data_IF_349848140145
#
_entry.id   IF_349848140145
#
_cell.length_a   1.000
_cell.length_b   1.000
_cell.length_c   1.000
_cell.angle_alpha   90.00
_cell.angle_beta   90.00
_cell.angle_gamma   90.00
#
_symmetry.space_group_name_H-M   'P 1'
#
loop_
_entity.id
_entity.type
_entity.pdbx_description
1 polymer ?
#
# COMPACT_ATOMS: atom_id res chain seq x y z
N UNK A 1 23.08 44.73 -60.75
CA UNK A 1 22.40 44.68 -59.43
C UNK A 1 21.57 43.25 -58.70
N UNK A 2 22.42 41.86 -58.46
CA UNK A 2 22.02 40.99 -58.47
C UNK A 2 21.40 40.87 -57.06
N UNK A 3 19.46 40.53 -57.01
CA UNK A 3 19.29 40.10 -55.37
C UNK A 3 19.74 38.44 -55.35
N UNK A 4 20.77 38.44 -54.43
CA UNK A 4 20.72 37.03 -53.63
C UNK A 4 19.70 36.76 -52.83
N UNK A 5 18.52 36.04 -52.99
CA UNK A 5 17.65 35.50 -52.29
C UNK A 5 17.65 34.69 -51.27
N UNK A 6 18.24 35.00 -50.11
CA UNK A 6 18.69 33.32 -49.19
C UNK A 6 17.41 32.82 -48.49
N UNK A 7 17.27 31.50 -48.92
CA UNK A 7 16.21 30.42 -48.27
C UNK A 7 16.83 30.00 -47.33
N UNK A 8 16.58 30.16 -46.10
CA UNK A 8 16.48 29.56 -44.52
C UNK A 8 15.40 28.51 -44.51
N UNK A 9 15.57 27.55 -44.89
CA UNK A 9 15.08 26.35 -44.17
C UNK A 9 15.56 26.24 -43.48
N UNK A 10 14.69 25.89 -42.34
CA UNK A 10 14.56 25.98 -40.51
C UNK A 10 13.95 24.77 -40.48
N UNK A 11 14.97 23.51 -40.56
CA UNK A 11 14.32 22.16 -40.09
C UNK A 11 13.33 22.26 -38.33
N UNK A 12 12.39 22.63 -38.55
CA UNK A 12 11.36 22.37 -37.42
C UNK A 12 11.67 21.06 -37.09
N UNK A 13 12.94 20.74 -36.49
CA UNK A 13 12.81 19.77 -35.41
C UNK A 13 11.70 19.10 -33.91
N UNK A 14 10.69 18.50 -34.33
CA UNK A 14 9.70 18.52 -33.63
C UNK A 14 10.55 18.03 -32.29
N UNK A 15 10.23 18.45 -31.37
CA UNK A 15 10.65 17.92 -30.11
C UNK A 15 10.11 15.99 -29.35
N UNK A 16 10.67 15.22 -29.85
CA UNK A 16 10.40 14.24 -29.38
C UNK A 16 10.81 13.85 -27.78
N UNK A 17 9.38 13.24 -27.61
CA UNK A 17 9.23 13.28 -26.29
C UNK A 17 10.48 12.21 -25.51
N UNK A 18 10.92 12.48 -24.47
CA UNK A 18 12.01 11.75 -24.17
C UNK A 18 11.95 10.96 -23.73
N UNK A 19 11.83 9.43 -23.90
CA UNK A 19 11.70 8.14 -22.90
C UNK A 19 11.47 8.79 -20.75
N UNK A 20 10.51 8.17 -20.46
CA UNK A 20 10.67 8.19 -18.91
C UNK A 20 11.54 7.13 -18.30
N UNK A 21 12.80 8.25 -17.89
CA UNK A 21 13.72 7.11 -16.96
C UNK A 21 13.12 7.00 -15.94
N UNK A 22 13.28 5.79 -15.32
CA UNK A 22 13.07 5.29 -13.84
C UNK A 22 14.37 4.86 -13.59
N UNK A 23 14.53 5.35 -11.80
CA UNK A 23 15.74 5.09 -10.77
C UNK A 23 16.30 3.58 -10.98
N UNK A 24 17.11 2.89 -11.43
CA UNK A 24 17.52 1.96 -11.52
C UNK A 24 17.56 1.27 -10.06
N UNK A 25 16.36 0.15 -10.03
CA UNK A 25 16.34 -0.46 -8.40
C UNK A 25 16.62 -1.67 -8.64
N UNK A 26 17.14 -2.36 -7.41
CA UNK A 26 17.66 -3.42 -7.22
C UNK A 26 16.33 -3.63 -6.26
N UNK A 27 16.28 -5.24 -6.59
CA UNK A 27 14.74 -6.17 -6.34
C UNK A 27 16.13 -6.48 -5.06
N UNK A 28 14.88 -7.62 -3.66
CA UNK A 28 15.33 -8.52 -3.50
C UNK A 28 15.07 -9.49 -4.09
N UNK A 29 15.68 -11.11 -4.33
CA UNK A 29 14.64 -12.15 -4.04
C UNK A 29 13.59 -12.28 -2.95
N UNK A 30 12.97 -12.60 -3.62
CA UNK A 30 11.07 -13.08 -2.75
C UNK A 30 11.58 -14.35 -1.71
N UNK A 31 11.64 -13.87 -0.45
CA UNK A 31 11.30 -15.12 0.24
C UNK A 31 10.39 -14.98 1.39
N UNK A 32 9.51 -15.38 1.94
CA UNK A 32 8.72 -15.31 3.12
C UNK A 32 8.66 -16.07 4.21
N UNK A 33 8.45 -15.21 4.97
CA UNK A 33 8.85 -15.83 6.60
C UNK A 33 7.32 -15.59 7.45
N UNK A 34 7.38 -16.29 9.16
CA UNK A 34 5.76 -16.38 9.20
C UNK A 34 6.18 -15.80 10.18
N UNK A 35 5.03 -14.39 10.00
CA UNK A 35 4.34 -13.83 11.68
C UNK A 35 3.53 -14.54 12.54
N UNK A 36 3.89 -14.52 13.55
CA UNK A 36 2.99 -15.50 14.57
C UNK A 36 3.46 -15.18 15.77
N UNK A 37 3.65 -13.30 16.26
CA UNK A 37 3.74 -12.92 17.65
C UNK A 37 2.09 -12.65 18.68
N UNK A 38 3.14 -13.47 19.92
CA UNK A 38 2.28 -13.77 20.59
C UNK A 38 1.36 -12.58 21.42
N UNK A 39 1.14 -11.15 20.81
CA UNK A 39 0.82 -10.22 21.11
C UNK A 39 -0.56 -9.60 19.95
N UNK A 40 -0.84 -11.03 19.09
CA UNK A 40 -1.12 -10.50 18.29
C UNK A 40 -2.22 -12.16 18.10
N UNK A 41 -3.22 -11.48 17.32
CA UNK A 41 -4.11 -13.35 17.73
C UNK A 41 -4.49 -13.88 15.94
N UNK A 42 -3.43 -13.83 15.53
CA UNK A 42 -3.28 -13.71 13.96
C UNK A 42 -1.52 -14.37 13.74
N UNK A 43 -1.82 -15.03 11.92
CA UNK A 43 -0.84 -15.18 11.66
C UNK A 43 -0.74 -14.84 10.16
N UNK A 44 0.46 -14.87 8.99
CA UNK A 44 0.75 -14.61 7.76
C UNK A 44 1.96 -14.70 7.67
N UNK A 45 2.29 -14.88 6.29
CA UNK A 45 3.60 -15.08 5.67
C UNK A 45 3.79 -13.41 5.07
N UNK A 46 5.06 -13.01 5.42
CA UNK A 46 5.52 -12.11 4.98
C UNK A 46 6.68 -11.66 4.73
N UNK A 47 7.68 -10.90 3.83
CA UNK A 47 8.84 -10.82 2.98
C UNK A 47 9.91 -11.25 4.08
N UNK A 48 11.39 -12.10 3.99
CA UNK A 48 12.17 -11.64 4.80
C UNK A 48 13.32 -10.56 5.04
N UNK A 49 12.42 -9.70 3.91
CA UNK A 49 13.54 -8.48 3.86
C UNK A 49 13.11 -7.19 4.60
N UNK A 50 11.49 -7.65 5.05
CA UNK A 50 10.61 -6.93 5.92
C UNK A 50 10.71 -7.19 7.50
N UNK A 51 10.69 -5.16 8.15
CA UNK A 51 11.08 -5.81 9.44
C UNK A 51 9.35 -5.33 10.10
N UNK A 52 8.76 -6.20 11.50
CA UNK A 52 8.16 -6.05 11.95
C UNK A 52 7.97 -5.22 13.54
N UNK A 53 7.87 -3.82 13.11
CA UNK A 53 7.70 -3.49 14.37
C UNK A 53 6.45 -2.91 15.32
N UNK A 54 6.30 -3.67 16.76
CA UNK A 54 5.32 -3.11 17.36
C UNK A 54 5.42 -1.84 17.68
N UNK A 55 3.45 -1.09 17.11
CA UNK A 55 3.22 0.07 17.40
C UNK A 55 2.32 0.53 18.94
N UNK A 56 3.53 1.08 19.96
CA UNK A 56 3.46 0.83 21.34
C UNK A 56 3.08 2.28 21.92
N UNK A 57 2.95 2.95 20.95
CA UNK A 57 2.39 4.73 21.39
C UNK A 57 2.13 5.20 20.35
N UNK A 58 0.82 5.46 19.84
CA UNK A 58 -0.10 6.42 18.84
C UNK A 58 -0.39 8.14 19.15
N UNK A 59 0.24 9.15 18.79
CA UNK A 59 0.34 9.96 19.12
C UNK A 59 0.33 10.33 20.74
N UNK A 60 1.50 9.87 20.75
CA UNK A 60 1.52 9.77 22.74
C UNK A 60 0.73 9.57 23.62
N UNK A 61 -0.11 8.47 23.23
CA UNK A 61 -1.43 7.82 23.38
C UNK A 61 -1.00 6.07 23.47
N UNK A 62 -1.27 5.53 24.37
CA UNK A 62 -1.25 3.79 24.48
C UNK A 62 -2.47 3.18 23.38
N UNK A 63 -2.27 2.60 22.62
CA UNK A 63 -3.05 2.10 21.47
C UNK A 63 -4.66 1.39 21.81
N UNK A 64 -5.39 1.55 21.55
CA UNK A 64 -6.52 0.52 22.30
C UNK A 64 -5.93 -0.64 21.98
N UNK A 65 -5.07 -1.23 21.64
CA UNK A 65 -5.13 -2.77 21.00
C UNK A 65 -3.67 -3.10 20.96
N UNK A 66 -3.04 -3.31 21.93
CA UNK A 66 -1.78 -4.25 22.24
C UNK A 66 -1.23 -4.78 20.29
N UNK A 67 -1.82 -5.35 19.44
CA UNK A 67 -1.83 -5.94 18.13
C UNK A 67 -2.32 -4.81 17.09
N UNK A 68 -1.23 -3.30 17.57
CA UNK A 68 -0.84 -2.50 16.16
C UNK A 68 0.55 -2.64 15.66
N UNK A 69 0.82 -2.86 14.64
CA UNK A 69 2.39 -3.32 14.32
C UNK A 69 2.18 -2.55 12.86
N UNK A 70 3.62 -2.33 12.74
CA UNK A 70 4.51 -1.94 11.19
C UNK A 70 4.93 -2.81 10.41
N UNK A 71 5.06 -3.10 9.17
CA UNK A 71 5.83 -4.08 8.68
C UNK A 71 6.49 -2.74 7.89
N UNK A 72 7.76 -2.73 8.07
CA UNK A 72 8.74 -1.54 7.36
C UNK A 72 9.89 -2.48 6.05
N UNK A 73 9.30 -2.20 5.26
CA UNK A 73 10.48 -2.52 4.27
C UNK A 73 11.81 -1.65 4.04
N UNK A 74 12.80 -1.97 4.14
CA UNK A 74 14.15 -0.60 5.19
C UNK A 74 14.70 -0.14 3.30
N UNK A 75 14.71 -1.04 2.40
CA UNK A 75 15.26 -0.99 0.92
C UNK A 75 14.67 -0.13 -0.15
N UNK A 76 13.39 0.36 0.15
CA UNK A 76 11.97 0.90 -0.31
C UNK A 76 11.15 2.51 0.24
N UNK A 77 12.29 2.22 1.80
CA UNK A 77 11.23 2.91 2.79
C UNK A 77 9.94 3.19 2.97
N UNK A 78 9.30 2.58 2.83
CA UNK A 78 8.21 2.40 3.26
C UNK A 78 7.42 1.16 4.00
N UNK A 79 5.96 1.81 4.54
CA UNK A 79 5.53 0.96 5.37
C UNK A 79 4.13 0.49 5.22
N UNK A 80 3.95 -0.81 5.68
CA UNK A 80 2.58 -1.48 5.63
C UNK A 80 2.19 -0.98 7.34
N UNK A 81 1.10 -0.06 7.16
CA UNK A 81 0.57 0.08 9.22
C UNK A 81 -0.94 -0.39 9.16
N UNK A 82 -0.64 -1.66 9.76
CA UNK A 82 -1.10 -2.31 10.68
C UNK A 82 -2.17 -2.14 11.71
N UNK A 83 -3.51 -2.16 12.01
CA UNK A 83 -4.36 -1.84 13.15
C UNK A 83 -5.10 -3.19 12.74
N UNK A 84 -5.36 -3.61 14.14
CA UNK A 84 -6.14 -4.60 14.93
C UNK A 84 -7.36 -4.37 15.26
N UNK A 85 -8.67 -4.61 15.55
CA UNK A 85 -9.91 -4.34 16.17
C UNK A 85 -10.06 -5.47 16.41
N UNK A 86 -10.81 -5.91 18.05
CA UNK A 86 -11.38 -6.80 18.48
C UNK A 86 -12.69 -6.23 17.87
N UNK A 87 -13.59 -7.13 17.60
CA UNK A 87 -14.82 -6.62 16.74
C UNK A 87 -16.23 -7.00 18.67
N UNK A 88 -15.95 -7.83 19.28
CA UNK A 88 -16.49 -7.97 20.43
C UNK A 88 -16.19 -6.81 21.51
N UNK A 89 -15.89 -5.69 21.03
CA UNK A 89 -15.62 -4.56 21.90
C UNK A 89 -16.58 -3.22 21.33
N UNK A 90 -16.50 -2.52 21.75
CA UNK A 90 -17.43 -0.95 21.49
C UNK A 90 -18.11 -0.92 19.76
N UNK A 91 -16.82 -0.84 19.15
CA UNK A 91 -17.33 -1.00 17.64
C UNK A 91 -18.14 -2.00 17.39
N UNK A 92 -19.18 -2.11 16.88
CA UNK A 92 -19.67 -2.95 15.83
C UNK A 92 -19.29 -3.07 14.66
N UNK A 93 -19.04 -4.53 13.74
CA UNK A 93 -18.26 -4.87 12.36
C UNK A 93 -18.83 -3.97 10.95
N UNK A 94 -20.20 -3.58 11.47
CA UNK A 94 -20.70 -2.54 10.28
C UNK A 94 -19.70 -0.89 10.44
N UNK A 95 -19.45 -0.64 11.77
CA UNK A 95 -18.84 0.56 11.63
C UNK A 95 -17.32 0.96 11.78
N UNK A 96 -16.57 -0.65 12.02
CA UNK A 96 -15.29 -0.32 11.78
C UNK A 96 -14.99 -0.68 10.23
N UNK A 97 -15.74 -1.04 9.07
CA UNK A 97 -16.19 -1.35 7.95
C UNK A 97 -16.23 -0.04 7.46
N UNK A 98 -17.48 0.85 7.76
CA UNK A 98 -17.53 2.25 7.42
C UNK A 98 -16.30 3.20 7.54
N UNK A 99 -15.28 2.78 8.61
CA UNK A 99 -14.01 3.58 8.77
C UNK A 99 -13.20 3.34 7.86
N UNK A 100 -13.16 1.99 7.51
CA UNK A 100 -12.19 1.50 6.44
C UNK A 100 -12.44 1.98 4.71
N UNK A 101 -13.83 2.43 4.89
CA UNK A 101 -13.90 2.64 3.62
C UNK A 101 -13.56 4.35 3.39
N UNK A 102 -14.14 5.19 4.92
CA UNK A 102 -14.23 6.40 5.10
C UNK A 102 -12.48 7.03 4.54
N UNK A 103 -11.96 6.21 5.16
CA UNK A 103 -10.03 6.24 5.16
C UNK A 103 -9.92 6.05 3.88
N UNK A 104 -10.06 4.98 3.08
CA UNK A 104 -9.92 4.83 2.03
C UNK A 104 -10.10 6.24 1.44
N UNK A 105 -11.44 6.55 0.83
CA UNK A 105 -11.77 7.49 0.23
C UNK A 105 -11.58 8.76 0.15
N UNK A 106 -10.79 9.53 1.68
CA UNK A 106 -10.26 10.26 1.73
C UNK A 106 -8.91 10.89 0.73
N UNK A 107 -9.06 10.13 0.55
CA UNK A 107 -7.95 9.94 -0.59
C UNK A 107 -8.35 10.58 -2.17
N UNK A 108 -9.30 10.52 -2.51
CA UNK A 108 -10.18 10.58 -3.41
C UNK A 108 -9.85 12.07 -4.05
N UNK A 109 -9.98 12.74 -3.15
CA UNK A 109 -9.26 14.20 -3.48
C UNK A 109 -7.70 14.22 -4.36
N UNK A 110 -7.07 13.39 -4.08
CA UNK A 110 -5.57 13.48 -4.85
C UNK A 110 -5.46 12.09 -5.60
N UNK A 111 -6.33 11.00 -5.91
CA UNK A 111 -6.26 10.09 -6.31
C UNK A 111 -6.85 9.73 -7.49
N UNK A 112 -6.42 9.85 -8.55
CA UNK A 112 -7.11 9.91 -10.12
C UNK A 112 -8.37 8.63 -10.11
N UNK A 113 -8.01 7.94 -9.61
CA UNK A 113 -9.30 6.59 -9.44
C UNK A 113 -8.45 5.88 -8.22
N UNK A 114 -9.58 5.14 -7.35
CA UNK A 114 -9.72 4.22 -6.49
C UNK A 114 -10.48 3.06 -6.96
N UNK A 115 -9.94 1.74 -6.97
CA UNK A 115 -10.49 0.56 -7.33
C UNK A 115 -10.45 -0.20 -5.93
N UNK A 116 -11.76 -0.14 -5.89
CA UNK A 116 -12.37 -1.03 -4.59
C UNK A 116 -12.46 -2.99 -5.00
N UNK A 117 -11.87 -3.53 -4.52
CA UNK A 117 -12.21 -5.05 -4.96
C UNK A 117 -12.21 -6.32 -3.93
N UNK A 118 -13.43 -6.48 -3.37
CA UNK A 118 -13.62 -7.93 -3.08
C UNK A 118 -13.10 -9.00 -2.86
N UNK A 119 -12.41 -9.40 -2.05
CA UNK A 119 -11.54 -10.37 -1.88
C UNK A 119 -12.01 -11.72 -1.18
N UNK A 120 -12.02 -13.06 -1.32
CA UNK A 120 -11.94 -13.59 -0.17
C UNK A 120 -10.40 -14.73 -0.09
N UNK A 121 -9.68 -14.91 0.86
CA UNK A 121 -8.35 -15.17 0.89
C UNK A 121 -8.53 -17.01 0.81
N UNK A 122 -7.20 -17.27 0.61
CA UNK A 122 -7.39 -19.26 1.12
C UNK A 122 -8.16 -19.74 1.95
N UNK A 123 -8.09 -18.70 3.40
CA UNK A 123 -8.27 -19.59 4.14
C UNK A 123 -9.60 -19.14 5.05
N UNK A 124 -10.51 -18.81 3.84
CA UNK A 124 -12.29 -18.27 3.97
C UNK A 124 -12.81 -16.82 4.65
N UNK A 125 -11.29 -16.22 4.70
CA UNK A 125 -11.53 -14.51 5.43
C UNK A 125 -11.79 -13.89 4.17
N UNK A 126 -13.15 -13.30 4.23
CA UNK A 126 -13.42 -12.15 3.48
C UNK A 126 -12.76 -10.48 3.64
N UNK A 127 -12.73 -9.75 2.52
CA UNK A 127 -12.14 -8.56 2.85
C UNK A 127 -12.06 -7.23 1.90
N UNK A 128 -11.59 -6.34 2.02
CA UNK A 128 -11.60 -5.39 0.88
C UNK A 128 -10.70 -4.86 0.18
N UNK A 129 -9.71 -5.08 -0.76
CA UNK A 129 -8.82 -3.99 -1.13
C UNK A 129 -8.73 -2.85 -1.78
N UNK A 130 -8.03 -1.72 -1.96
CA UNK A 130 -8.20 -0.32 -2.56
C UNK A 130 -7.03 -0.40 -2.85
N UNK A 131 -6.91 0.13 -4.52
CA UNK A 131 -5.96 0.32 -5.23
C UNK A 131 -6.19 1.87 -5.76
N UNK A 132 -5.26 2.68 -5.25
CA UNK A 132 -5.09 4.14 -5.70
C UNK A 132 -4.24 4.57 -6.79
N UNK A 133 -4.67 5.23 -8.12
CA UNK A 133 -4.17 5.73 -8.88
C UNK A 133 -3.68 7.03 -8.83
N UNK A 134 -2.61 7.37 -9.06
CA UNK A 134 -2.40 8.80 -8.81
C UNK A 134 -1.43 9.43 -7.73
N UNK A 135 -1.33 11.32 -8.00
CA UNK A 135 -0.72 11.67 -6.71
C UNK A 135 -1.25 10.85 -5.33
N UNK A 136 -1.86 10.07 -4.57
CA UNK A 136 -2.51 9.82 -3.55
C UNK A 136 -1.24 9.07 -2.43
N UNK A 137 -1.11 9.90 -1.53
CA UNK A 137 -0.41 9.24 -0.15
C UNK A 137 -0.17 7.90 -0.03
N UNK A 138 -1.03 7.21 -0.47
CA UNK A 138 -0.99 5.60 -0.29
C UNK A 138 -1.58 4.84 -1.55
N UNK A 139 -0.62 4.03 -1.99
CA UNK A 139 -1.35 3.26 -3.15
C UNK A 139 -2.26 2.48 -3.37
N UNK A 140 -2.24 1.84 -1.79
CA UNK A 140 -3.05 0.40 -1.80
C UNK A 140 -3.34 0.17 -0.43
N UNK A 141 -4.69 0.09 0.33
CA UNK A 141 -5.03 -0.28 1.50
C UNK A 141 -5.79 -1.50 1.59
N UNK A 142 -5.95 -2.06 2.74
CA UNK A 142 -7.42 -3.32 2.80
C UNK A 142 -7.91 -3.29 4.10
N UNK A 143 -8.51 -4.38 4.35
CA UNK A 143 -8.94 -4.82 5.44
C UNK A 143 -9.50 -6.27 5.27
N UNK A 144 -9.05 -7.01 6.37
CA UNK A 144 -9.59 -8.85 5.91
C UNK A 144 -10.29 -9.47 7.44
N UNK A 145 -11.05 -10.00 7.25
CA UNK A 145 -12.02 -10.10 8.59
C UNK A 145 -12.84 -11.37 8.24
N UNK A 146 -13.10 -11.79 9.76
CA UNK A 146 -13.74 -13.21 9.94
C UNK A 146 -15.33 -12.76 10.34
N UNK A 147 -15.43 -11.31 10.44
CA UNK A 147 -17.00 -10.40 10.19
C UNK A 147 -17.70 -10.69 11.92
N UNK A 148 -17.11 -11.59 12.20
CA UNK A 148 -17.58 -11.78 13.86
C UNK A 148 -17.45 -11.10 14.58
N UNK A 149 -15.69 -11.02 14.82
CA UNK A 149 -14.45 -11.10 16.18
C UNK A 149 -13.23 -10.64 15.57
N UNK A 150 -12.61 -10.92 14.30
CA UNK A 150 -11.59 -9.96 14.08
C UNK A 150 -11.70 -8.76 12.54
N UNK A 151 -11.30 -8.15 12.96
CA UNK A 151 -10.70 -6.72 11.99
C UNK A 151 -9.42 -6.77 11.62
N UNK A 152 -9.01 -6.81 10.68
CA UNK A 152 -7.32 -6.09 10.41
C UNK A 152 -7.83 -4.90 9.32
N UNK A 153 -6.83 -3.78 9.48
CA UNK A 153 -6.77 -2.92 8.27
C UNK A 153 -5.07 -2.91 8.25
N UNK A 154 -5.07 -2.73 6.96
CA UNK A 154 -3.64 -2.61 6.44
C UNK A 154 -3.81 -0.90 5.13
N UNK A 155 -2.48 -0.50 5.75
CA UNK A 155 -2.41 0.79 4.44
C UNK A 155 -0.80 1.12 4.27
N UNK A 156 -0.79 0.97 2.84
CA UNK A 156 0.61 0.82 2.30
C UNK A 156 0.83 2.50 2.31
N UNK A 157 2.03 2.71 3.06
CA UNK A 157 2.81 4.45 2.50
C UNK A 157 4.12 4.03 2.20
N UNK A 158 4.73 5.14 1.32
CA UNK A 158 6.01 5.08 0.82
C UNK A 158 6.21 6.55 1.54
N UNK A 159 7.56 6.36 2.58
CA UNK A 159 8.37 7.81 3.15
C UNK A 159 8.98 8.22 1.94
N UNK A 160 8.34 8.88 1.02
CA UNK A 160 9.33 9.59 -0.27
C UNK A 160 8.24 10.77 -0.60
N UNK A 161 8.69 11.61 -1.40
CA UNK A 161 7.82 12.27 -1.78
C UNK A 161 6.91 11.50 -3.17
N UNK A 162 5.50 11.83 -3.26
CA UNK A 162 4.64 11.18 -4.17
C UNK A 162 5.19 11.92 -5.34
N UNK A 163 5.42 10.73 -6.05
CA UNK A 163 5.78 10.53 -7.53
C UNK A 163 5.20 9.43 -8.42
N UNK A 164 4.24 9.45 -8.78
CA UNK A 164 3.62 8.11 -9.15
C UNK A 164 3.74 7.07 -10.11
N UNK A 165 4.45 7.90 -11.16
CA UNK A 165 5.24 7.16 -12.37
C UNK A 165 6.47 6.89 -11.56
N UNK A 166 7.17 7.20 -11.11
CA UNK A 166 8.28 6.68 -10.76
C UNK A 166 8.13 5.80 -9.65
N UNK A 167 7.23 5.85 -8.27
CA UNK A 167 7.22 5.04 -7.55
C UNK A 167 6.46 3.67 -8.13
N UNK A 168 5.79 3.44 -9.37
CA UNK A 168 4.87 2.56 -10.25
C UNK A 168 5.62 0.96 -10.06
N UNK A 169 7.06 1.06 -10.46
CA UNK A 169 7.91 -0.45 -10.41
C UNK A 169 7.91 -1.16 -8.97
N UNK A 170 8.17 -0.26 -8.23
CA UNK A 170 8.50 -0.12 -6.98
C UNK A 170 7.11 -0.86 -6.06
N UNK A 171 6.06 0.25 -6.26
CA UNK A 171 4.58 -0.07 -6.06
C UNK A 171 4.48 -1.93 -7.03
N UNK A 172 4.72 -2.00 -7.93
CA UNK A 172 4.22 -3.23 -8.29
C UNK A 172 4.83 -4.59 -7.80
N UNK A 173 6.23 -4.00 -7.49
CA UNK A 173 7.16 -5.18 -6.41
C UNK A 173 6.26 -5.17 -5.17
N UNK A 174 6.28 -4.60 -4.52
CA UNK A 174 5.70 -4.49 -3.34
C UNK A 174 3.93 -5.47 -3.49
N UNK A 175 3.35 -5.02 -3.98
CA UNK A 175 1.82 -5.37 -4.31
C UNK A 175 1.73 -6.49 -4.19
N UNK A 176 2.69 -7.42 -5.12
CA UNK A 176 3.15 -8.89 -4.42
C UNK A 176 3.38 -9.77 -3.56
N UNK A 177 3.62 -8.76 -2.82
CA UNK A 177 3.89 -9.47 -1.48
C UNK A 177 2.40 -9.07 -0.06
N UNK A 178 1.81 -7.88 -1.10
CA UNK A 178 0.38 -7.63 0.20
C UNK A 178 -0.51 -8.49 -0.39
N UNK A 179 -0.14 -8.83 -1.62
CA UNK A 179 -1.34 -10.01 -2.14
C UNK A 179 -0.75 -11.42 -1.36
N UNK A 180 0.52 -11.80 -1.16
CA UNK A 180 0.40 -12.84 -0.30
C UNK A 180 0.61 -12.74 1.07
N UNK A 181 0.88 -11.96 1.70
CA UNK A 181 0.23 -11.47 3.21
C UNK A 181 -1.09 -11.66 3.36
N UNK A 182 -1.84 -11.04 2.52
CA UNK A 182 -3.86 -11.24 2.34
C UNK A 182 -3.78 -12.77 2.24
N UNK A 183 -3.34 -13.51 1.01
CA UNK A 183 -3.27 -15.04 1.17
C UNK A 183 -3.00 -15.81 1.88
N UNK A 184 -2.24 -15.47 2.60
CA UNK A 184 -1.90 -16.22 3.89
C UNK A 184 -2.17 -16.19 5.25
N UNK A 185 -3.01 -14.81 5.41
CA UNK A 185 -3.73 -14.48 6.55
C UNK A 185 -4.85 -15.39 6.76
N UNK A 186 -4.23 -15.97 8.42
CA UNK A 186 -5.51 -16.27 9.02
C UNK A 186 -5.79 -15.74 10.42
N UNK A 187 -6.56 -15.59 11.30
CA UNK A 187 -6.96 -15.14 12.73
C UNK A 187 -6.64 -16.81 13.27
N UNK A 188 -6.02 -17.07 14.60
CA UNK A 188 -6.29 -17.79 15.42
C UNK A 188 -7.19 -18.21 16.47
#
# INVERSE_FOLDING_TARGET
>A
MVLIVLISCGEDKMPLPKPRAYPKVVYPERAYQTFSESFCPMSFEYPVYAKIQQDTAFFNEKPENSCWFNLYIPQFNCYLYCTYTDLHGKKGFQNVVNDAFNLAYKHDQRANYIDDVKFTNKNGLGGMSFEMTGPAATPFQFFITDSTSHFLRGALYFNTQVRPDSLLPVYKFIKKDMDHIIGSFKFK
#
